data_IF_211069598312
#
_entry.id   IF_211069598312
#
_cell.length_a   1.000
_cell.length_b   1.000
_cell.length_c   1.000
_cell.angle_alpha   90.00
_cell.angle_beta   90.00
_cell.angle_gamma   90.00
#
_symmetry.space_group_name_H-M   'P 1'
#
loop_
_entity.id
_entity.type
_entity.pdbx_description
1 polymer ?
#
# COMPACT_ATOMS: atom_id res chain seq x y z
N UNK A 1 13.00 25.79 -4.70
CA UNK A 1 11.94 26.91 -5.48
C UNK A 1 11.57 26.58 -6.66
N UNK A 2 12.20 26.73 -7.54
CA UNK A 2 12.20 26.27 -9.23
C UNK A 2 11.18 25.20 -9.25
N UNK A 3 12.12 23.81 -8.96
CA UNK A 3 12.06 22.61 -9.02
C UNK A 3 11.08 22.10 -8.52
N UNK A 4 9.89 22.62 -7.59
CA UNK A 4 8.50 22.07 -7.26
C UNK A 4 7.80 22.59 -8.08
N UNK A 5 7.67 23.57 -8.77
CA UNK A 5 6.93 24.47 -9.70
C UNK A 5 7.30 24.30 -11.19
N UNK A 6 8.57 23.33 -11.20
CA UNK A 6 8.88 23.12 -12.62
C UNK A 6 8.77 21.40 -12.58
N UNK A 7 8.31 20.45 -11.76
CA UNK A 7 7.65 19.53 -11.83
C UNK A 7 6.28 19.38 -11.96
N UNK A 8 5.85 20.77 -11.24
CA UNK A 8 3.95 20.36 -11.22
C UNK A 8 3.48 21.84 -12.17
N UNK A 9 3.83 22.21 -13.26
CA UNK A 9 3.62 23.08 -13.91
C UNK A 9 3.11 22.95 -15.19
N UNK A 10 2.58 21.50 -15.58
CA UNK A 10 1.68 21.11 -16.35
C UNK A 10 0.80 19.99 -16.28
N UNK A 11 0.52 19.93 -14.93
CA UNK A 11 -0.69 19.28 -14.08
C UNK A 11 -2.14 20.16 -13.86
N UNK A 12 -3.10 19.54 -14.29
CA UNK A 12 -4.10 20.07 -13.36
C UNK A 12 -4.53 20.04 -11.93
N UNK A 13 -3.84 18.60 -11.89
CA UNK A 13 -3.95 18.49 -9.98
C UNK A 13 -2.61 18.06 -9.46
N UNK A 14 -2.20 18.12 -8.10
CA UNK A 14 -1.60 17.29 -7.43
C UNK A 14 -2.45 16.28 -6.00
N UNK A 15 -1.31 15.60 -5.57
CA UNK A 15 -2.24 14.65 -4.82
C UNK A 15 -1.20 15.13 -2.99
N UNK A 16 -1.81 14.41 -2.38
CA UNK A 16 -1.17 14.48 -0.93
C UNK A 16 -1.64 13.32 -0.34
N UNK A 17 -0.61 12.45 -0.05
CA UNK A 17 -0.76 10.90 0.44
C UNK A 17 -0.51 10.67 1.85
N UNK A 18 -0.85 10.56 2.78
CA UNK A 18 -0.24 10.25 4.44
C UNK A 18 -0.56 8.89 4.48
N UNK A 19 -0.41 8.32 5.70
CA UNK A 19 -0.63 7.04 6.26
C UNK A 19 -2.11 7.24 7.22
N UNK A 20 -2.64 6.46 7.04
CA UNK A 20 -4.16 5.91 7.16
C UNK A 20 -4.22 6.14 9.12
N UNK A 21 -4.93 7.03 9.28
CA UNK A 21 -5.04 7.48 10.93
C UNK A 21 -6.22 7.54 11.68
N UNK A 22 -6.71 5.62 11.38
CA UNK A 22 -7.98 5.20 11.96
C UNK A 22 -9.21 6.39 11.99
N UNK A 23 -9.45 6.82 11.14
CA UNK A 23 -10.42 7.89 11.49
C UNK A 23 -11.30 7.05 10.31
N UNK A 24 -11.35 5.77 10.46
CA UNK A 24 -12.67 4.82 9.60
C UNK A 24 -12.49 5.16 8.38
N UNK A 25 -12.95 3.75 7.97
CA UNK A 25 -12.75 3.54 6.38
C UNK A 25 -14.47 2.29 6.11
N UNK A 26 -15.00 2.89 4.89
CA UNK A 26 -16.22 1.92 4.43
C UNK A 26 -15.98 0.91 3.90
N UNK A 27 -16.79 0.07 3.51
CA UNK A 27 -16.41 -1.34 2.96
C UNK A 27 -16.38 -1.18 1.45
N UNK A 28 -16.45 -0.03 0.79
CA UNK A 28 -16.82 -0.09 -0.42
C UNK A 28 -15.06 0.90 -0.95
N UNK A 29 -14.85 1.58 -0.05
CA UNK A 29 -13.15 1.68 0.09
C UNK A 29 -12.69 0.45 0.34
N UNK A 30 -12.54 0.34 1.46
CA UNK A 30 -11.57 -1.37 2.04
C UNK A 30 -11.68 -1.96 0.24
N UNK A 31 -12.57 -2.31 -0.26
CA UNK A 31 -13.08 -3.06 -1.34
C UNK A 31 -12.15 -2.03 -2.56
N UNK A 32 -12.13 -1.21 -2.77
CA UNK A 32 -11.17 -0.46 -3.81
C UNK A 32 -10.07 -0.81 -3.36
N UNK A 33 -9.46 -0.73 -2.50
CA UNK A 33 -7.90 -0.74 -1.73
C UNK A 33 -7.30 -2.20 -2.14
N UNK A 34 -8.46 -2.90 -1.83
CA UNK A 34 -8.01 -4.23 -1.82
C UNK A 34 -7.81 -4.91 -3.57
N UNK A 35 -8.31 -4.04 -4.06
CA UNK A 35 -9.04 -4.21 -5.86
C UNK A 35 -7.26 -3.58 -5.87
N UNK A 36 -6.99 -2.55 -5.78
CA UNK A 36 -5.78 -1.97 -6.51
C UNK A 36 -4.35 -2.65 -5.65
N UNK A 37 -4.61 -2.94 -4.94
CA UNK A 37 -3.04 -3.82 -3.77
C UNK A 37 -3.47 -4.72 -4.76
N UNK A 38 -4.20 -5.72 -4.81
CA UNK A 38 -4.25 -7.35 -5.73
C UNK A 38 -3.85 -6.77 -7.32
N UNK A 39 -4.57 -6.11 -7.78
CA UNK A 39 -4.12 -5.93 -9.11
C UNK A 39 -2.67 -5.50 -9.60
N UNK A 40 -2.10 -4.39 -8.28
CA UNK A 40 -0.61 -4.11 -8.82
C UNK A 40 0.15 -5.16 -8.92
N UNK A 41 0.05 -6.15 -7.46
CA UNK A 41 1.02 -7.20 -7.40
C UNK A 41 0.64 -8.33 -7.99
N UNK A 42 -0.74 -8.48 -8.68
CA UNK A 42 -0.28 -9.51 -9.45
C UNK A 42 0.06 -8.98 -10.69
N UNK A 43 0.39 -7.93 -11.09
CA UNK A 43 0.84 -7.29 -12.82
C UNK A 43 2.27 -7.98 -12.50
N UNK A 44 2.92 -7.04 -10.82
CA UNK A 44 4.26 -7.26 -11.02
C UNK A 44 5.03 -8.26 -10.83
N UNK A 45 4.01 -9.39 -10.04
CA UNK A 45 4.19 -11.03 -9.99
C UNK A 45 4.90 -11.65 -11.56
N UNK A 46 3.16 -11.07 -12.57
CA UNK A 46 3.21 -11.73 -13.85
C UNK A 46 4.64 -10.84 -14.40
N UNK A 47 5.01 -9.64 -14.13
CA UNK A 47 6.40 -9.31 -14.88
C UNK A 47 7.86 -10.20 -14.38
N UNK A 48 7.72 -10.71 -12.94
CA UNK A 48 8.57 -11.37 -12.59
C UNK A 48 8.46 -12.90 -13.29
N UNK A 49 7.34 -13.50 -13.19
CA UNK A 49 6.83 -14.93 -13.86
C UNK A 49 7.45 -14.98 -15.04
N UNK A 50 7.33 -13.84 -15.79
CA UNK A 50 7.72 -13.95 -17.62
C UNK A 50 9.19 -13.92 -18.10
N UNK A 51 9.66 -13.54 -16.71
CA UNK A 51 11.09 -13.53 -17.33
C UNK A 51 11.85 -14.70 -16.85
N UNK A 52 11.18 -15.61 -15.73
CA UNK A 52 11.80 -16.65 -15.46
C UNK A 52 11.47 -18.14 -16.20
N UNK A 53 10.00 -17.77 -16.98
CA UNK A 53 9.06 -18.72 -16.82
C UNK A 53 9.45 -20.28 -17.89
N UNK A 54 10.56 -19.73 -18.73
CA UNK A 54 10.82 -20.49 -19.83
C UNK A 54 12.08 -21.35 -19.35
N UNK A 55 13.26 -20.19 -18.29
CA UNK A 55 14.46 -21.12 -17.80
C UNK A 55 13.83 -21.92 -16.42
N UNK A 56 12.72 -21.84 -16.10
CA UNK A 56 12.41 -22.79 -15.08
C UNK A 56 11.38 -24.01 -15.05
N UNK A 57 10.91 -24.52 -16.35
CA UNK A 57 9.90 -24.70 -16.53
C UNK A 57 8.71 -24.43 -15.49
N UNK A 58 8.75 -23.41 -15.40
CA UNK A 58 7.21 -23.32 -14.06
C UNK A 58 5.82 -23.39 -14.49
N UNK A 59 4.96 -23.91 -13.74
CA UNK A 59 3.44 -23.97 -14.16
C UNK A 59 2.97 -22.61 -14.55
N UNK A 60 1.94 -22.72 -15.36
CA UNK A 60 1.17 -21.57 -15.53
C UNK A 60 0.67 -20.32 -14.27
N UNK A 61 0.77 -19.03 -14.58
CA UNK A 61 0.94 -18.18 -13.32
C UNK A 61 -0.19 -18.27 -12.77
N UNK A 62 -1.51 -18.31 -13.57
CA UNK A 62 -2.83 -18.07 -12.48
C UNK A 62 -2.71 -19.95 -11.60
N UNK A 63 -2.15 -20.95 -11.99
CA UNK A 63 -2.02 -22.21 -10.71
C UNK A 63 -0.77 -21.67 -10.31
N UNK A 64 -0.33 -21.37 -10.57
CA UNK A 64 1.37 -20.59 -9.28
C UNK A 64 0.86 -19.59 -8.13
N UNK A 65 0.22 -18.56 -8.63
CA UNK A 65 -0.44 -18.03 -7.84
C UNK A 65 -1.44 -18.63 -6.87
N UNK A 66 -2.06 -19.27 -7.33
CA UNK A 66 -3.32 -19.91 -6.53
C UNK A 66 -2.37 -21.11 -5.32
N UNK A 67 -1.78 -21.81 -5.79
CA UNK A 67 -0.65 -22.92 -5.04
C UNK A 67 -0.23 -22.00 -4.15
N UNK A 68 0.71 -21.24 -4.06
CA UNK A 68 1.34 -19.99 -3.49
C UNK A 68 0.32 -19.25 -2.05
N UNK A 69 -0.44 -18.86 -2.91
CA UNK A 69 -1.52 -18.17 -2.15
C UNK A 69 -1.92 -19.08 -0.93
N UNK A 70 -2.51 -20.37 -1.47
CA UNK A 70 -2.98 -21.41 -0.35
C UNK A 70 -1.70 -21.86 1.02
N UNK A 71 -1.12 -22.12 0.47
CA UNK A 71 0.38 -21.96 1.36
C UNK A 71 0.74 -21.14 2.15
N UNK A 72 0.49 -19.83 1.31
CA UNK A 72 0.84 -18.29 2.43
C UNK A 72 -0.54 -18.87 3.45
N UNK A 73 -1.56 -19.07 2.57
CA UNK A 73 -2.85 -19.35 4.34
C UNK A 73 -2.90 -20.15 5.42
N UNK A 74 -1.48 -21.36 4.78
CA UNK A 74 -2.00 -21.90 5.53
C UNK A 74 -0.48 -22.17 6.59
N UNK A 75 0.88 -21.42 6.24
CA UNK A 75 1.37 -20.64 6.82
C UNK A 75 1.15 -19.90 7.82
N UNK A 76 0.05 -18.54 7.32
CA UNK A 76 -0.02 -17.47 7.88
C UNK A 76 -1.27 -17.94 9.44
N UNK A 77 -1.75 -19.20 9.25
CA UNK A 77 -2.64 -19.61 10.42
C UNK A 77 -1.71 -20.70 11.34
N UNK A 78 -0.37 -20.92 10.65
CA UNK A 78 0.44 -21.73 12.03
C UNK A 78 1.31 -20.89 12.74
N UNK A 79 1.56 -19.50 12.32
CA UNK A 79 2.14 -19.09 12.96
C UNK A 79 1.38 -18.14 13.75
N UNK A 80 0.18 -17.72 13.83
CA UNK A 80 -1.04 -17.17 14.73
C UNK A 80 -1.22 -17.78 15.89
N UNK A 81 -1.20 -19.50 15.56
CA UNK A 81 -1.13 -20.41 16.42
C UNK A 81 0.09 -20.08 17.45
N UNK A 82 1.31 -20.34 16.75
CA UNK A 82 2.60 -20.27 18.03
C UNK A 82 2.21 -19.20 18.82
N UNK A 83 1.76 -17.88 17.89
CA UNK A 83 2.20 -16.47 18.97
C UNK A 83 0.36 -16.74 19.78
N UNK A 84 0.37 -17.50 20.03
CA UNK A 84 -0.78 -17.74 21.38
C UNK A 84 -0.14 -18.32 21.85
N UNK A 85 0.49 -19.24 21.79
CA UNK A 85 0.81 -20.80 23.07
C UNK A 85 2.33 -19.95 23.53
N UNK A 86 3.11 -19.08 22.86
CA UNK A 86 4.13 -18.08 23.29
C UNK A 86 4.10 -16.71 23.68
N UNK A 87 3.45 -16.43 25.23
CA UNK A 87 3.72 -15.26 25.77
C UNK A 87 4.58 -14.47 26.32
N UNK A 88 5.69 -14.27 25.53
CA UNK A 88 7.23 -13.57 26.22
C UNK A 88 7.50 -12.61 24.77
N UNK A 89 6.65 -11.46 24.69
CA UNK A 89 7.70 -10.02 24.30
C UNK A 89 8.99 -10.26 23.00
N UNK A 90 8.71 -11.21 22.39
CA UNK A 90 9.22 -11.44 21.29
C UNK A 90 8.27 -10.44 19.92
N UNK A 91 8.30 -8.97 19.31
CA UNK A 91 8.52 -9.02 18.07
C UNK A 91 9.01 -9.26 17.26
N UNK A 92 8.77 -10.09 16.67
CA UNK A 92 9.26 -10.85 15.58
C UNK A 92 8.78 -10.59 14.68
N UNK A 93 9.47 -9.54 13.49
CA UNK A 93 9.17 -8.88 12.16
C UNK A 93 9.00 -10.24 10.77
N UNK A 94 8.75 -11.65 11.54
CA UNK A 94 8.87 -12.59 10.86
C UNK A 94 7.51 -12.33 9.36
N UNK A 95 8.43 -11.89 8.47
CA UNK A 95 7.18 -12.29 6.92
C UNK A 95 7.16 -13.68 6.40
N UNK A 96 6.01 -14.10 5.91
CA UNK A 96 5.92 -15.40 5.10
C UNK A 96 6.96 -15.59 4.02
N UNK A 97 7.48 -14.47 3.39
CA UNK A 97 8.71 -14.40 2.87
C UNK A 97 9.95 -14.67 3.45
N UNK A 98 10.16 -14.92 4.74
CA UNK A 98 11.41 -15.15 4.92
C UNK A 98 11.51 -17.04 5.53
N UNK A 99 10.66 -17.63 5.83
CA UNK A 99 10.00 -18.99 5.53
C UNK A 99 10.56 -19.44 3.75
N UNK A 100 10.91 -18.84 2.52
CA UNK A 100 10.85 -19.12 1.49
C UNK A 100 12.33 -20.30 1.24
N UNK A 101 12.05 -21.31 1.16
CA UNK A 101 13.07 -22.43 0.81
C UNK A 101 12.64 -23.51 2.16
N UNK A 102 12.21 -23.09 3.31
CA UNK A 102 12.10 -23.91 4.41
C UNK A 102 11.08 -24.48 4.70
N UNK A 103 9.36 -23.70 4.75
CA UNK A 103 8.79 -24.05 5.29
C UNK A 103 7.86 -24.12 4.10
N UNK A 104 8.18 -23.61 3.10
CA UNK A 104 7.43 -23.28 1.58
C UNK A 104 7.34 -24.11 0.50
N UNK A 105 6.26 -24.40 -0.31
CA UNK A 105 6.45 -25.46 -1.47
C UNK A 105 7.31 -24.95 -1.99
N UNK A 106 7.80 -23.99 -2.93
CA UNK A 106 8.47 -23.47 -3.69
C UNK A 106 10.03 -22.65 -3.19
N UNK A 107 10.75 -22.86 -3.70
CA UNK A 107 12.10 -22.62 -3.44
C UNK A 107 12.88 -21.83 -4.19
N UNK A 108 12.52 -22.11 -5.53
CA UNK A 108 13.82 -21.81 -6.55
C UNK A 108 13.14 -21.74 -7.89
N UNK A 109 13.27 -20.47 -8.69
CA UNK A 109 14.71 -19.51 -8.15
C UNK A 109 13.70 -18.77 -7.26
N UNK A 110 14.92 -18.60 -5.97
CA UNK A 110 14.63 -18.05 -4.84
C UNK A 110 14.09 -16.60 -4.90
N UNK A 111 14.38 -15.47 -5.63
CA UNK A 111 14.20 -14.18 -5.96
C UNK A 111 12.62 -14.02 -6.37
N UNK A 112 12.46 -15.28 -7.23
CA UNK A 112 10.60 -15.14 -7.44
C UNK A 112 10.42 -15.49 -6.82
N UNK A 113 10.36 -16.50 -5.97
CA UNK A 113 9.31 -17.05 -5.09
C UNK A 113 9.39 -16.18 -3.51
N UNK A 114 10.27 -15.89 -3.60
CA UNK A 114 10.71 -14.12 -2.59
C UNK A 114 9.36 -13.50 -2.91
N UNK A 115 9.70 -13.28 -3.82
CA UNK A 115 8.36 -12.28 -4.08
C UNK A 115 6.94 -12.52 -4.18
N UNK A 116 6.80 -13.48 -4.54
CA UNK A 116 5.46 -14.73 -4.56
C UNK A 116 5.07 -14.67 -3.42
N UNK A 117 5.58 -14.92 -2.28
CA UNK A 117 5.40 -15.35 -1.23
C UNK A 117 5.29 -13.76 -0.68
N UNK A 118 6.24 -12.84 -0.40
CA UNK A 118 6.47 -11.44 0.48
C UNK A 118 4.86 -10.92 -0.30
N UNK A 119 4.25 -10.51 -1.49
CA UNK A 119 3.19 -9.78 -2.00
C UNK A 119 2.01 -10.54 -1.66
N UNK A 120 1.95 -11.75 -1.78
CA UNK A 120 0.60 -12.97 -1.16
C UNK A 120 0.68 -12.76 0.15
N UNK A 121 1.68 -12.70 0.90
CA UNK A 121 1.73 -12.88 2.18
C UNK A 121 1.33 -11.42 2.52
N UNK A 122 1.54 -10.36 2.61
CA UNK A 122 1.27 -9.27 2.61
C UNK A 122 -0.33 -8.40 2.61
N UNK A 123 -0.44 -9.37 0.87
CA UNK A 123 -2.19 -9.49 0.62
C UNK A 123 -2.95 -9.51 1.75
N UNK A 124 -2.67 -10.79 2.29
CA UNK A 124 -3.35 -11.49 3.10
C UNK A 124 -3.36 -10.48 4.79
N UNK A 125 -2.76 -10.28 4.89
CA UNK A 125 -2.18 -8.95 6.59
C UNK A 125 -3.07 -7.73 6.32
N UNK A 126 -2.95 -7.59 5.27
CA UNK A 126 -3.72 -6.18 4.50
C UNK A 126 -5.11 -6.29 4.29
N UNK A 127 -5.54 -7.58 4.25
CA UNK A 127 -7.10 -7.94 3.89
C UNK A 127 -7.66 -8.01 4.83
N UNK A 128 -6.69 -8.51 5.83
CA UNK A 128 -7.23 -8.81 7.65
C UNK A 128 -7.48 -7.53 8.41
N UNK A 129 -6.43 -7.01 8.35
CA UNK A 129 -6.41 -5.55 8.85
C UNK A 129 -7.46 -5.04 8.55
N UNK A 130 -7.83 -4.45 7.54
CA UNK A 130 -8.85 -3.75 6.62
C UNK A 130 -10.39 -4.13 7.02
N UNK A 131 -10.60 -6.00 7.36
CA UNK A 131 -11.64 -6.54 7.70
C UNK A 131 -11.79 -5.74 9.33
N UNK A 132 -10.24 -5.83 10.07
CA UNK A 132 -10.59 -5.08 11.55
C UNK A 132 -11.15 -3.91 11.88
N UNK A 133 -10.78 -2.72 10.75
CA UNK A 133 -10.62 -0.96 10.56
C UNK A 133 -12.55 -1.13 10.31
N UNK A 134 -13.18 -1.93 9.16
CA UNK A 134 -14.50 -1.62 9.17
C UNK A 134 -15.28 -1.98 10.03
N UNK A 135 -14.66 -3.30 11.08
CA UNK A 135 -15.51 -3.17 12.38
C UNK A 135 -15.70 -2.43 12.97
N UNK A 136 -14.33 -1.76 13.80
CA UNK A 136 -14.09 -1.23 14.40
C UNK A 136 -14.15 0.55 14.40
N UNK A 137 -14.92 1.09 13.66
CA UNK A 137 -14.80 2.85 12.80
C UNK A 137 -16.46 3.23 12.82
N UNK A 138 -17.05 4.20 13.57
CA UNK A 138 -18.63 4.44 13.13
C UNK A 138 -18.30 6.01 12.51
N UNK A 139 -17.26 6.60 12.20
CA UNK A 139 -17.22 7.60 11.58
C UNK A 139 -15.98 7.52 10.45
N UNK A 140 -16.18 8.04 9.31
CA UNK A 140 -15.14 8.31 8.23
C UNK A 140 -14.64 10.05 7.91
N UNK A 141 -13.86 10.11 8.23
CA UNK A 141 -12.95 11.25 7.83
C UNK A 141 -11.71 11.42 6.89
N UNK A 142 -11.65 11.58 5.50
CA UNK A 142 -10.69 11.08 4.63
C UNK A 142 -9.90 12.66 4.81
N UNK A 143 -10.47 13.66 5.07
CA UNK A 143 -9.83 15.00 5.08
C UNK A 143 -9.21 15.45 6.70
N UNK A 144 -9.44 14.21 7.53
CA UNK A 144 -8.56 15.08 8.45
C UNK A 144 -7.51 15.58 8.59
N UNK A 145 -6.79 15.59 7.57
CA UNK A 145 -5.29 16.59 7.34
C UNK A 145 -5.95 17.60 7.25
N UNK A 146 -6.89 18.09 6.37
CA UNK A 146 -7.38 19.54 6.60
C UNK A 146 -7.49 19.78 7.47
N UNK A 147 -8.44 19.64 8.77
CA UNK A 147 -7.91 20.44 9.74
C UNK A 147 -6.89 20.82 10.47
N UNK A 148 -5.85 20.68 10.19
CA UNK A 148 -4.74 20.98 10.53
C UNK A 148 -4.49 22.46 9.76
N UNK A 149 -3.75 23.36 10.71
CA UNK A 149 -4.08 24.89 10.54
C UNK A 149 -2.91 24.65 9.00
N UNK A 150 -2.09 24.68 8.99
CA UNK A 150 -1.05 24.75 7.41
C UNK A 150 -1.85 23.58 6.25
N UNK A 151 -2.95 22.66 6.39
CA UNK A 151 -3.77 22.47 5.22
C UNK A 151 -5.01 23.09 5.42
N UNK A 152 -5.63 23.70 6.16
CA UNK A 152 -6.61 24.52 6.00
C UNK A 152 -6.77 25.45 4.45
N UNK A 153 -6.35 26.19 3.79
CA UNK A 153 -5.82 26.52 2.13
C UNK A 153 -6.23 25.43 1.78
N UNK A 154 -6.06 24.42 1.57
CA UNK A 154 -6.42 23.30 0.63
C UNK A 154 -7.71 22.81 0.64
N UNK A 155 -8.26 23.18 1.68
CA UNK A 155 -9.21 22.53 1.87
C UNK A 155 -10.89 22.57 0.66
N UNK A 156 -10.87 23.68 0.32
CA UNK A 156 -11.75 24.34 -0.65
C UNK A 156 -11.71 23.16 -2.25
N UNK A 157 -10.23 23.35 -2.27
CA UNK A 157 -9.70 22.65 -3.71
C UNK A 157 -10.28 21.26 -3.52
N UNK A 158 -10.01 20.79 -2.48
CA UNK A 158 -9.80 18.82 -2.27
C UNK A 158 -10.69 18.71 -3.81
N UNK A 159 -10.60 17.48 -4.60
CA UNK A 159 -11.83 17.36 -6.15
C UNK A 159 -11.83 15.48 -5.08
N UNK A 160 -11.23 14.80 -4.52
CA UNK A 160 -11.31 13.54 -4.36
C UNK A 160 -10.06 13.02 -3.24
N UNK A 161 -10.77 11.74 -2.69
CA UNK A 161 -9.58 10.64 -1.85
C UNK A 161 -9.83 9.38 -2.17
N UNK A 162 -8.52 8.82 -2.09
CA UNK A 162 -8.50 7.17 -2.41
C UNK A 162 -7.42 6.47 -1.25
N UNK A 163 -8.12 5.24 -0.94
CA UNK A 163 -7.49 4.80 -0.25
C UNK A 163 -6.60 3.48 -0.49
N UNK A 164 -5.29 3.17 -0.54
CA UNK A 164 -4.18 3.03 -1.04
C UNK A 164 -3.82 1.81 -0.20
N UNK A 165 -2.90 0.83 -0.53
CA UNK A 165 -1.22 0.28 0.04
C UNK A 165 -0.75 0.88 -0.56
N UNK A 166 0.75 1.64 -0.37
CA UNK A 166 2.03 2.09 -0.92
C UNK A 166 2.51 0.83 -0.53
N UNK A 167 3.11 0.28 -1.99
CA UNK A 167 3.98 -0.83 -2.19
C UNK A 167 5.61 -0.04 -1.93
N UNK A 168 6.16 0.49 -1.18
CA UNK A 168 7.57 0.83 -0.93
C UNK A 168 7.96 -0.15 0.30
N UNK A 169 9.48 -0.49 -0.10
CA UNK A 169 10.35 -1.48 0.90
C UNK A 169 10.22 -0.62 2.73
N UNK A 170 9.88 0.87 2.84
CA UNK A 170 9.79 0.97 4.22
C UNK A 170 8.46 1.92 4.72
N UNK A 171 7.28 1.75 3.85
CA UNK A 171 6.02 2.07 4.13
C UNK A 171 4.91 1.35 3.76
N UNK A 172 4.90 0.12 4.08
CA UNK A 172 3.86 -1.33 3.83
C UNK A 172 2.47 -0.83 4.96
N UNK A 173 2.27 0.43 4.62
CA UNK A 173 0.51 0.75 5.10
C UNK A 173 -1.06 1.01 4.37
N UNK A 174 -1.65 1.03 4.96
CA UNK A 174 -2.57 1.58 4.69
C UNK A 174 -2.66 3.48 4.30
N UNK A 175 -2.72 3.95 3.11
CA UNK A 175 -2.75 5.40 3.05
C UNK A 175 -3.52 5.62 2.27
N UNK A 176 -3.92 7.16 2.25
CA UNK A 176 -5.18 8.03 2.47
C UNK A 176 -4.25 8.83 1.53
N UNK A 177 -4.97 9.58 0.21
CA UNK A 177 -4.55 9.72 -0.91
C UNK A 177 -5.07 10.84 -1.26
N UNK A 178 -5.27 12.54 -0.63
CA UNK A 178 -6.61 13.59 -1.20
C UNK A 178 -5.98 14.23 -2.30
N UNK A 179 -6.76 14.21 -3.71
CA UNK A 179 -6.18 15.06 -4.51
C UNK A 179 -7.12 16.43 -4.50
N UNK A 180 -6.01 17.50 -5.31
CA UNK A 180 -6.38 18.63 -4.94
C UNK A 180 -6.03 19.22 -6.59
N UNK A 181 -6.87 20.32 -6.82
CA UNK A 181 -7.11 21.34 -7.85
C UNK A 181 -5.93 22.24 -8.42
N UNK A 182 -5.20 22.23 -9.36
CA UNK A 182 -3.81 22.88 -9.15
C UNK A 182 -4.30 24.33 -9.69
N UNK A 183 -4.18 25.34 -8.63
CA UNK A 183 -5.00 26.65 -8.98
C UNK A 183 -3.89 27.78 -8.44
N UNK A 184 -4.58 29.11 -8.24
CA UNK A 184 -3.46 30.29 -7.87
C UNK A 184 -3.42 29.89 -5.82
N UNK A 185 -4.12 29.39 -5.70
CA UNK A 185 -4.43 29.10 -4.14
C UNK A 185 -3.78 28.10 -3.47
N UNK A 186 -3.56 26.89 -4.35
CA UNK A 186 -2.83 25.78 -3.75
C UNK A 186 -0.92 25.78 -4.43
N UNK A 187 -1.37 26.66 -5.64
CA UNK A 187 0.17 26.63 -6.02
C UNK A 187 1.13 27.83 -4.84
N UNK A 188 0.10 28.56 -4.78
CA UNK A 188 0.40 29.29 -3.50
C UNK A 188 0.95 28.87 -1.92
N UNK A 189 0.45 28.29 -1.89
CA UNK A 189 0.19 26.96 -0.69
C UNK A 189 1.41 26.04 -0.56
N UNK A 190 1.68 25.76 -2.40
CA UNK A 190 2.75 24.36 -2.53
C UNK A 190 4.01 25.64 -2.17
N UNK A 191 4.22 26.70 -2.66
CA UNK A 191 5.54 27.83 -1.96
C UNK A 191 6.15 28.35 -1.00
N UNK A 192 5.01 27.79 0.26
CA UNK A 192 5.63 28.06 1.04
C UNK A 192 6.43 27.47 1.69
N UNK A 193 6.83 26.32 1.09
CA UNK A 193 7.27 24.78 1.68
C UNK A 193 8.88 25.33 1.03
N UNK A 194 10.28 25.07 1.30
CA UNK A 194 11.45 25.04 1.17
C UNK A 194 11.32 23.59 -0.07
N UNK A 195 11.01 22.65 0.86
CA UNK A 195 11.17 21.36 -0.25
C UNK A 195 10.00 20.47 0.57
N UNK A 196 9.70 19.40 0.28
CA UNK A 196 8.82 18.61 -0.22
C UNK A 196 8.55 17.79 1.59
N UNK A 197 9.94 18.00 2.34
CA UNK A 197 10.34 17.09 3.34
C UNK A 197 9.52 17.44 4.54
N UNK A 198 8.70 19.39 4.38
CA UNK A 198 9.02 20.12 5.17
C UNK A 198 7.17 19.84 5.46
N UNK A 199 6.67 18.96 4.22
CA UNK A 199 5.20 18.30 4.00
C UNK A 199 5.25 17.26 4.80
N UNK A 200 4.07 16.99 5.54
CA UNK A 200 3.48 15.75 6.71
C UNK A 200 2.82 15.21 5.28
N UNK A 201 3.34 14.07 5.06
CA UNK A 201 2.79 13.42 3.98
C UNK A 201 3.47 13.37 2.33
N UNK A 202 3.14 12.58 1.35
CA UNK A 202 3.87 11.97 0.37
C UNK A 202 3.34 12.96 -0.92
N UNK A 203 3.79 14.06 -1.65
CA UNK A 203 3.12 14.91 -2.82
C UNK A 203 4.07 13.90 -3.82
N UNK A 204 2.92 13.76 -4.90
CA UNK A 204 2.67 12.63 -5.67
C UNK A 204 2.22 13.36 -7.23
N UNK A 205 2.70 13.69 -8.16
CA UNK A 205 2.36 14.07 -9.46
C UNK A 205 1.87 13.22 -10.21
N UNK A 206 0.05 13.71 -10.22
CA UNK A 206 -1.06 13.34 -11.33
C UNK A 206 -0.97 14.29 -12.71
N UNK A 207 0.17 14.23 -13.57
CA UNK A 207 0.09 14.08 -14.72
C UNK A 207 -0.57 13.18 -15.26
N UNK A 208 -1.40 13.42 -15.80
CA UNK A 208 -2.91 13.11 -16.42
C UNK A 208 -2.57 13.63 -17.89
#
# INVERSE_FOLDING_TARGET
>A
MKKILEKYSACEMFSLSTGYNNEGITAEDAQKALKILHESNRKYLKKMYEKNREQYQLLEFDVLYQEVKEDCLQLKSKMEASEKEDKEDAFSYETICDYVGMSTKYSRPNELFWHFYDMIGRELLEEQFLKEKMEQCCKKNPYYILEEKVYLPLKPWAVGYEYSFITHCTEGGLSNTIYFKLNKETKAWLMQFKNDFEIKGELDDLAL
#
